data_IF_218572056582
#
_entry.id   IF_218572056582
#
_cell.length_a   1.000
_cell.length_b   1.000
_cell.length_c   1.000
_cell.angle_alpha   90.00
_cell.angle_beta   90.00
_cell.angle_gamma   90.00
#
_symmetry.space_group_name_H-M   'P 1'
#
loop_
_entity.id
_entity.type
_entity.pdbx_description
1 polymer ?
#
# COMPACT_ATOMS: atom_id res chain seq x y z
N UNK A 1 -11.97 -13.35 35.08
CA UNK A 1 -13.09 -14.24 34.26
C UNK A 1 -14.14 -13.25 33.63
N UNK A 2 -15.06 -12.67 34.71
CA UNK A 2 -16.20 -11.90 33.92
C UNK A 2 -15.92 -10.81 32.64
N UNK A 3 -14.32 -9.76 32.88
CA UNK A 3 -13.82 -9.33 31.87
C UNK A 3 -13.56 -10.01 30.16
N UNK A 4 -13.32 -11.33 30.37
CA UNK A 4 -12.68 -12.07 29.12
C UNK A 4 -14.31 -12.41 28.42
N UNK A 5 -14.54 -12.98 29.41
CA UNK A 5 -16.53 -13.58 28.95
C UNK A 5 -17.05 -12.34 27.56
N UNK A 6 -17.04 -11.27 28.82
CA UNK A 6 -17.71 -10.81 27.06
C UNK A 6 -16.96 -9.79 25.92
N UNK A 7 -15.53 -9.77 26.17
CA UNK A 7 -14.70 -10.11 24.89
C UNK A 7 -15.02 -11.42 23.89
N UNK A 8 -15.02 -12.18 24.08
CA UNK A 8 -15.29 -13.45 23.92
C UNK A 8 -16.30 -13.76 22.85
N UNK A 9 -17.72 -13.54 24.01
CA UNK A 9 -19.12 -12.89 22.83
C UNK A 9 -19.08 -12.26 22.11
N UNK A 10 -18.38 -10.67 22.08
CA UNK A 10 -18.71 -9.86 21.38
C UNK A 10 -17.17 -10.23 19.73
N UNK A 11 -16.40 -10.94 20.14
CA UNK A 11 -15.59 -11.57 19.10
C UNK A 11 -16.68 -12.95 18.11
N UNK A 12 -16.85 -13.71 19.04
CA UNK A 12 -17.90 -14.72 18.10
C UNK A 12 -19.04 -14.02 17.57
N UNK A 13 -19.43 -13.33 18.41
CA UNK A 13 -20.59 -12.26 17.31
C UNK A 13 -19.90 -11.79 15.93
N UNK A 14 -18.86 -11.38 16.08
CA UNK A 14 -18.41 -10.55 14.81
C UNK A 14 -18.01 -11.91 13.76
N UNK A 15 -18.03 -12.62 14.85
CA UNK A 15 -17.26 -13.85 13.46
C UNK A 15 -18.66 -14.66 12.81
N UNK A 16 -20.05 -14.79 13.21
CA UNK A 16 -21.16 -15.00 13.26
C UNK A 16 -21.47 -13.78 12.05
N UNK A 17 -21.74 -12.86 12.20
CA UNK A 17 -22.49 -11.55 11.32
C UNK A 17 -21.59 -11.98 9.82
N UNK A 18 -20.12 -11.92 10.20
CA UNK A 18 -19.22 -11.89 8.81
C UNK A 18 -19.15 -13.08 8.20
N UNK A 19 -19.95 -13.95 8.88
CA UNK A 19 -20.32 -15.34 7.64
C UNK A 19 -20.83 -15.46 6.45
N UNK A 20 -21.80 -14.44 6.04
CA UNK A 20 -22.01 -13.67 5.09
C UNK A 20 -21.89 -12.27 3.94
N UNK A 21 -20.67 -12.05 4.49
CA UNK A 21 -20.12 -11.26 3.76
C UNK A 21 -19.35 -11.47 2.36
N UNK A 22 -19.55 -10.60 1.36
CA UNK A 22 -18.65 -10.70 0.13
C UNK A 22 -17.54 -11.02 0.08
N UNK A 23 -16.96 -10.82 1.14
CA UNK A 23 -15.33 -11.02 1.61
C UNK A 23 -14.90 -12.44 1.63
N UNK A 24 -14.09 -12.94 0.90
CA UNK A 24 -13.20 -14.12 1.88
C UNK A 24 -13.22 -14.34 3.29
N UNK A 25 -14.45 -15.22 3.72
CA UNK A 25 -14.79 -15.69 5.37
C UNK A 25 -13.24 -15.92 6.04
N UNK A 26 -12.72 -16.89 5.40
CA UNK A 26 -11.68 -17.76 6.25
C UNK A 26 -11.01 -16.80 6.93
N UNK A 27 -10.66 -15.13 6.10
CA UNK A 27 -9.53 -14.45 6.60
C UNK A 27 -10.23 -13.99 7.46
N UNK A 28 -11.63 -13.37 7.86
CA UNK A 28 -12.33 -13.27 9.48
C UNK A 28 -12.07 -14.15 10.11
N UNK A 29 -12.26 -15.64 9.89
CA UNK A 29 -12.29 -16.95 10.68
C UNK A 29 -10.70 -17.04 11.39
N UNK A 30 -9.72 -16.86 10.51
CA UNK A 30 -8.01 -16.49 10.68
C UNK A 30 -8.17 -15.88 12.46
N UNK A 31 -8.32 -14.29 11.71
CA UNK A 31 -8.38 -13.15 12.61
C UNK A 31 -9.14 -13.43 13.84
N UNK A 32 -9.89 -14.04 13.87
CA UNK A 32 -11.11 -14.10 15.13
C UNK A 32 -10.48 -15.42 16.03
N UNK A 33 -9.92 -16.50 15.18
CA UNK A 33 -9.47 -17.80 15.89
C UNK A 33 -7.99 -17.01 16.10
N UNK A 34 -7.21 -16.54 15.81
CA UNK A 34 -5.64 -15.95 16.45
C UNK A 34 -6.27 -14.95 17.50
N UNK A 35 -6.90 -14.06 17.88
CA UNK A 35 -7.65 -13.14 18.98
C UNK A 35 -8.23 -14.08 19.95
N UNK A 36 -9.01 -15.15 19.93
CA UNK A 36 -9.70 -16.11 20.79
C UNK A 36 -8.24 -17.03 21.78
N UNK A 37 -7.49 -17.24 20.73
CA UNK A 37 -5.77 -17.81 20.59
C UNK A 37 -5.08 -17.21 21.65
N UNK A 38 -5.52 -15.66 21.85
CA UNK A 38 -4.42 -14.74 22.40
C UNK A 38 -4.80 -14.64 23.95
N UNK A 39 -5.98 -15.12 24.08
CA UNK A 39 -6.56 -15.57 25.49
C UNK A 39 -6.08 -16.44 26.37
N UNK A 40 -5.67 -17.37 25.80
CA UNK A 40 -5.16 -18.59 26.32
C UNK A 40 -3.15 -17.91 26.39
N UNK A 41 -2.96 -17.33 26.15
CA UNK A 41 -1.94 -16.31 26.71
C UNK A 41 -2.08 -15.39 27.30
N UNK A 42 -0.33 -14.99 28.67
CA UNK A 42 -0.39 -13.75 29.06
C UNK A 42 0.12 -12.89 28.41
N UNK A 43 -0.90 -11.91 27.89
CA UNK A 43 -1.08 -10.56 27.23
C UNK A 43 -0.32 -9.63 28.47
N UNK A 44 0.37 -8.59 27.77
CA UNK A 44 0.50 -7.33 28.52
C UNK A 44 -0.58 -6.74 29.49
N UNK A 45 0.23 -6.08 30.27
CA UNK A 45 -0.86 -5.46 31.60
C UNK A 45 -1.63 -4.79 30.61
N UNK A 46 -0.65 -3.50 30.08
CA UNK A 46 -1.04 -2.38 29.39
C UNK A 46 -1.15 -2.32 27.79
N UNK A 47 -2.36 -2.29 26.86
CA UNK A 47 -2.50 -2.39 25.16
C UNK A 47 -1.89 -1.26 25.09
N UNK A 48 -0.81 -0.84 23.87
CA UNK A 48 -0.27 0.61 23.57
C UNK A 48 -1.63 1.38 22.96
N UNK A 49 -1.48 2.27 23.08
CA UNK A 49 -2.26 3.70 22.73
C UNK A 49 -2.90 3.43 21.14
N UNK A 50 -1.52 3.09 20.12
CA UNK A 50 -1.42 2.85 18.17
C UNK A 50 -2.17 1.60 18.43
N UNK A 51 -1.90 0.60 19.08
CA UNK A 51 -2.91 -0.89 18.91
C UNK A 51 -4.22 -0.11 18.99
N UNK A 52 -4.65 0.45 20.24
CA UNK A 52 -6.15 0.37 20.28
C UNK A 52 -6.81 1.63 19.16
N UNK A 53 -6.15 2.77 18.66
CA UNK A 53 -6.33 3.23 17.53
C UNK A 53 -6.22 2.88 16.18
N UNK A 54 -5.51 2.05 15.98
CA UNK A 54 -5.36 0.89 14.77
C UNK A 54 -6.33 -0.56 14.79
N UNK A 55 -6.32 -0.67 16.31
CA UNK A 55 -7.40 -2.03 15.84
C UNK A 55 -9.30 -1.01 16.03
N UNK A 56 -9.46 -0.05 16.23
CA UNK A 56 -10.76 1.00 16.10
C UNK A 56 -10.78 1.36 14.54
N UNK A 57 -9.35 1.63 14.14
CA UNK A 57 -9.51 1.79 12.67
C UNK A 57 -10.01 0.80 12.06
N UNK A 58 -9.61 -0.18 11.52
CA UNK A 58 -9.56 -1.37 10.98
C UNK A 58 -11.18 -2.37 11.36
N UNK A 59 -11.64 -2.01 12.83
CA UNK A 59 -12.61 -2.66 13.11
C UNK A 59 -13.68 -1.37 12.40
N UNK A 60 -13.76 -0.46 12.10
CA UNK A 60 -14.30 0.80 11.62
C UNK A 60 -14.23 0.28 9.84
N UNK A 61 -13.39 0.29 9.03
CA UNK A 61 -13.11 -0.48 8.15
C UNK A 61 -14.12 -1.71 7.64
N UNK A 62 -14.03 -2.97 8.37
CA UNK A 62 -14.36 -3.97 8.53
C UNK A 62 -16.32 -3.78 8.13
N UNK A 63 -16.67 -2.94 9.53
CA UNK A 63 -17.70 -2.28 8.90
C UNK A 63 -18.92 -1.60 7.82
N UNK A 64 -18.10 -0.56 8.02
CA UNK A 64 -18.24 -0.12 6.81
C UNK A 64 -18.49 -0.94 5.38
N UNK A 65 -17.51 -1.65 5.24
CA UNK A 65 -17.62 -2.80 4.08
C UNK A 65 -18.37 -3.81 4.08
N UNK A 66 -18.93 -3.92 5.05
CA UNK A 66 -19.82 -4.83 5.74
C UNK A 66 -21.63 -4.74 5.80
N UNK A 67 -22.01 -3.27 5.90
CA UNK A 67 -22.59 -2.32 6.66
C UNK A 67 -24.18 -3.41 6.04
N UNK A 68 -24.59 -3.57 5.02
CA UNK A 68 -25.86 -4.53 4.53
C UNK A 68 -25.80 -5.82 5.54
N UNK A 69 -24.91 -6.26 5.86
CA UNK A 69 -24.93 -7.72 7.29
C UNK A 69 -25.43 -6.59 8.58
N UNK A 70 -25.14 -5.82 8.58
CA UNK A 70 -25.51 -5.02 9.96
C UNK A 70 -27.00 -4.51 9.80
N UNK A 71 -27.42 -4.19 8.26
CA UNK A 71 -29.16 -3.33 7.69
C UNK A 71 -29.90 -4.63 7.29
N UNK A 72 -29.43 -5.91 6.70
CA UNK A 72 -30.52 -6.64 6.17
C UNK A 72 -31.37 -8.08 7.31
N UNK A 73 -30.88 -7.49 8.75
CA UNK A 73 -31.88 -8.05 9.50
C UNK A 73 -33.30 -7.47 10.03
N UNK A 74 -33.99 -8.48 9.61
CA UNK A 74 -35.51 -8.36 10.01
C UNK A 74 -36.57 -7.22 9.79
N UNK A 75 -37.08 -7.29 8.21
CA UNK A 75 -38.00 -6.65 7.64
C UNK A 75 -39.34 -6.57 8.38
N UNK A 76 -39.34 -7.53 9.18
CA UNK A 76 -40.32 -7.65 9.83
C UNK A 76 -41.13 -7.42 10.99
N UNK A 77 -40.16 -6.38 11.56
CA UNK A 77 -40.00 -6.06 13.26
C UNK A 77 -40.05 -4.54 13.46
N UNK A 78 -41.27 -3.79 13.64
CA UNK A 78 -41.60 -2.84 13.47
C UNK A 78 -40.44 -1.73 13.62
N UNK A 79 -40.44 -0.46 13.30
CA UNK A 79 -38.97 0.38 13.17
C UNK A 79 -38.51 0.65 13.95
N UNK A 80 -39.41 0.82 15.31
CA UNK A 80 -38.26 0.62 16.66
C UNK A 80 -37.68 -0.08 16.92
N UNK A 81 -37.92 -1.88 16.87
CA UNK A 81 -37.18 -2.64 17.14
C UNK A 81 -35.92 -2.58 16.25
N UNK A 82 -36.36 -2.79 14.74
CA UNK A 82 -34.80 -1.83 13.37
C UNK A 82 -33.86 -1.39 14.34
N UNK A 83 -34.25 -0.04 14.56
CA UNK A 83 -33.72 0.86 15.09
C UNK A 83 -32.52 0.35 15.96
N UNK A 84 -33.35 -0.03 17.13
CA UNK A 84 -32.60 -0.58 18.21
C UNK A 84 -31.40 -1.46 17.78
N UNK A 85 -32.00 -3.09 17.07
CA UNK A 85 -31.21 -4.15 16.77
C UNK A 85 -30.25 -3.67 15.84
N UNK A 86 -30.25 -2.57 15.01
CA UNK A 86 -29.52 -2.15 14.13
C UNK A 86 -28.05 -1.88 14.91
N UNK A 87 -28.61 -0.63 15.78
CA UNK A 87 -28.12 0.31 16.74
C UNK A 87 -26.92 -1.15 17.66
N UNK A 88 -27.40 -2.13 18.72
CA UNK A 88 -26.59 -2.71 19.12
C UNK A 88 -26.09 -3.60 18.61
N UNK A 89 -26.34 -4.04 17.12
CA UNK A 89 -25.37 -5.33 16.27
C UNK A 89 -24.14 -4.47 15.63
N UNK A 90 -24.83 -2.89 15.42
CA UNK A 90 -23.15 -2.02 15.27
C UNK A 90 -22.02 -1.77 15.77
N UNK A 91 -22.50 -1.93 17.19
CA UNK A 91 -21.86 -1.26 18.53
C UNK A 91 -20.97 -3.11 18.44
N UNK A 92 -21.87 -3.86 18.90
CA UNK A 92 -21.52 -5.26 18.63
C UNK A 92 -20.21 -5.63 17.75
N UNK A 93 -20.63 -5.28 16.78
CA UNK A 93 -19.47 -5.26 15.19
C UNK A 93 -18.58 -4.59 15.48
N UNK A 94 -18.45 -3.45 16.41
CA UNK A 94 -17.50 -2.74 16.58
C UNK A 94 -15.85 -2.95 17.43
N UNK A 95 -17.28 -3.44 18.44
CA UNK A 95 -16.20 -3.91 19.94
C UNK A 95 -15.30 -4.93 19.70
N UNK A 96 -16.47 -5.75 18.96
CA UNK A 96 -15.62 -7.46 18.17
C UNK A 96 -14.73 -6.86 17.43
N UNK A 97 -14.37 -6.45 16.75
CA UNK A 97 -13.54 -6.06 15.30
C UNK A 97 -12.37 -5.35 16.38
N UNK A 98 -12.86 -4.32 16.95
CA UNK A 98 -11.75 -3.66 18.38
C UNK A 98 -11.15 -4.85 19.00
N UNK A 99 -11.86 -5.80 19.82
CA UNK A 99 -10.67 -6.77 20.11
C UNK A 99 -10.03 -7.93 19.42
N UNK A 100 -10.56 -7.88 18.50
CA UNK A 100 -10.01 -9.06 17.07
C UNK A 100 -8.97 -8.49 17.23
N UNK A 101 -8.78 -6.95 16.49
CA UNK A 101 -7.53 -6.47 16.16
C UNK A 101 -6.69 -6.25 17.30
N UNK A 102 -6.96 -5.45 18.35
CA UNK A 102 -6.18 -5.38 19.19
C UNK A 102 -5.40 -6.70 19.68
N UNK A 103 -6.16 -7.62 19.73
CA UNK A 103 -5.49 -9.18 20.31
C UNK A 103 -4.54 -9.26 19.09
N UNK A 104 -5.04 -9.58 17.76
CA UNK A 104 -4.13 -9.94 16.86
C UNK A 104 -2.55 -8.78 16.99
N UNK A 105 -2.60 -7.79 17.20
CA UNK A 105 -1.35 -6.79 17.34
C UNK A 105 -0.98 -7.30 18.73
N UNK A 106 -1.56 -7.72 19.63
CA UNK A 106 -0.64 -7.51 20.79
C UNK A 106 0.22 -9.49 20.78
N UNK A 107 -0.81 -10.09 19.85
CA UNK A 107 -0.15 -11.52 19.33
C UNK A 107 1.34 -11.11 18.49
N UNK A 108 1.12 -10.64 17.98
CA UNK A 108 1.97 -10.34 16.74
C UNK A 108 3.29 -9.71 17.85
N UNK A 109 3.29 -8.53 18.28
CA UNK A 109 4.21 -7.95 19.43
C UNK A 109 4.81 -9.30 20.26
N UNK A 110 3.92 -9.80 20.82
CA UNK A 110 4.85 -10.53 21.45
C UNK A 110 5.28 -11.78 20.45
N UNK A 111 4.76 -12.93 19.77
CA UNK A 111 5.55 -13.35 18.69
C UNK A 111 7.07 -12.63 18.36
N UNK A 112 7.34 -11.00 18.08
CA UNK A 112 8.23 -10.85 17.31
C UNK A 112 8.92 -10.08 18.90
N UNK A 113 8.62 -10.07 19.96
CA UNK A 113 9.53 -9.72 20.84
C UNK A 113 10.34 -11.56 21.15
N UNK A 114 9.50 -12.20 21.49
CA UNK A 114 10.09 -14.04 21.51
C UNK A 114 11.17 -14.30 20.62
N UNK A 115 10.12 -13.87 19.08
CA UNK A 115 11.48 -14.46 18.04
C UNK A 115 12.61 -13.85 18.45
N UNK A 116 12.78 -11.94 19.02
CA UNK A 116 13.77 -11.52 19.14
C UNK A 116 14.23 -12.14 20.00
N UNK A 117 13.97 -12.68 21.14
CA UNK A 117 15.10 -13.11 22.42
C UNK A 117 15.31 -14.31 22.12
N UNK A 118 14.88 -15.62 21.31
CA UNK A 118 15.53 -16.88 20.87
C UNK A 118 16.59 -16.53 19.69
N UNK A 119 16.66 -15.72 18.84
CA UNK A 119 17.31 -15.24 17.86
C UNK A 119 18.55 -14.46 18.88
N UNK A 120 18.68 -13.68 19.91
CA UNK A 120 19.58 -13.34 20.22
C UNK A 120 20.54 -14.27 20.81
N UNK A 121 20.38 -15.47 21.14
CA UNK A 121 21.31 -16.64 21.69
C UNK A 121 22.78 -17.22 20.63
N UNK A 122 22.15 -17.29 19.69
CA UNK A 122 23.42 -17.25 18.32
C UNK A 122 24.73 -16.07 18.15
N UNK A 123 25.52 -17.04 18.22
CA UNK A 123 27.04 -16.17 18.22
C UNK A 123 26.98 -15.78 16.68
N UNK A 124 26.70 -14.65 15.84
CA UNK A 124 26.73 -14.08 13.99
C UNK A 124 27.99 -13.92 14.25
N UNK A 125 28.40 -13.83 12.94
CA UNK A 125 29.56 -13.33 12.36
C UNK A 125 28.68 -12.04 11.59
N UNK A 126 30.36 -10.95 12.26
CA UNK A 126 29.64 -9.79 11.95
C UNK A 126 29.85 -9.27 10.14
N UNK A 127 28.74 -8.97 9.45
CA UNK A 127 28.47 -8.87 8.21
C UNK A 127 29.08 -7.32 8.48
N UNK A 128 29.37 -6.13 7.37
CA UNK A 128 29.01 -4.52 7.83
C UNK A 128 28.10 -4.18 6.57
N UNK A 129 27.00 -3.58 7.63
CA UNK A 129 25.59 -2.96 6.41
C UNK A 129 26.12 -2.61 4.75
N UNK A 130 27.36 -2.09 4.68
CA UNK A 130 27.33 -1.73 3.39
C UNK A 130 27.85 -2.80 2.48
N UNK A 131 28.44 -3.81 3.16
CA UNK A 131 28.67 -5.18 2.45
C UNK A 131 26.95 -6.01 2.14
N UNK A 132 26.55 -5.63 3.42
CA UNK A 132 25.18 -6.70 3.36
C UNK A 132 24.02 -6.05 2.31
N UNK A 133 24.15 -5.17 1.89
CA UNK A 133 23.57 -4.08 1.23
C UNK A 133 23.64 -5.02 -0.17
N UNK A 134 24.96 -4.81 -0.58
CA UNK A 134 25.21 -5.08 -1.74
C UNK A 134 24.97 -6.96 -1.91
N UNK A 135 25.52 -7.67 -0.75
CA UNK A 135 25.04 -8.93 -1.33
C UNK A 135 23.10 -9.31 -0.99
N UNK A 136 22.63 -8.28 -0.62
CA UNK A 136 21.03 -8.26 -1.04
C UNK A 136 20.99 -7.78 -1.85
N UNK A 137 21.36 -6.83 -2.99
CA UNK A 137 21.19 -6.24 -3.84
C UNK A 137 21.40 -7.41 -5.24
N UNK A 138 22.50 -7.55 -4.83
CA UNK A 138 23.07 -9.06 -5.88
C UNK A 138 22.28 -10.10 -5.62
N UNK A 139 22.05 -10.56 -4.50
CA UNK A 139 20.63 -11.91 -4.31
C UNK A 139 19.80 -11.75 -4.94
N UNK A 140 18.90 -10.44 -4.55
CA UNK A 140 17.04 -10.44 -5.12
C UNK A 140 17.56 -10.14 -6.83
N UNK A 141 18.59 -9.16 -7.21
CA UNK A 141 18.15 -8.96 -8.79
C UNK A 141 18.91 -9.94 -9.59
N UNK A 142 19.91 -11.45 -8.85
CA UNK A 142 19.82 -12.27 -9.84
C UNK A 142 18.88 -13.51 -9.53
N UNK A 143 17.82 -13.36 -8.73
CA UNK A 143 16.81 -14.45 -8.56
C UNK A 143 15.82 -14.19 -9.23
N UNK A 144 15.31 -12.34 -9.72
CA UNK A 144 14.13 -12.17 -9.79
C UNK A 144 15.18 -11.64 -11.66
N UNK A 145 16.58 -11.69 -11.85
CA UNK A 145 16.88 -11.68 -13.49
C UNK A 145 16.94 -13.00 -13.97
N UNK A 146 16.69 -14.22 -12.83
CA UNK A 146 16.94 -15.24 -13.64
C UNK A 146 15.30 -15.54 -13.75
N UNK A 147 14.10 -15.46 -13.07
CA UNK A 147 12.91 -15.60 -13.38
C UNK A 147 12.48 -14.65 -14.97
N UNK A 148 12.73 -13.63 -14.92
CA UNK A 148 12.34 -12.49 -16.15
C UNK A 148 12.86 -13.52 -17.36
N UNK A 149 14.56 -13.97 -17.31
CA UNK A 149 14.86 -14.77 -18.50
C UNK A 149 14.19 -15.91 -19.03
N UNK A 150 14.30 -17.12 -17.72
CA UNK A 150 13.59 -18.07 -17.78
C UNK A 150 12.42 -18.35 -18.34
N UNK A 151 11.45 -17.46 -17.55
CA UNK A 151 10.25 -17.73 -17.62
C UNK A 151 9.03 -16.57 -18.08
N UNK A 152 9.44 -15.34 -18.01
CA UNK A 152 8.76 -14.23 -18.24
C UNK A 152 9.24 -13.39 -19.25
N UNK A 153 10.71 -13.69 -20.14
CA UNK A 153 10.97 -13.17 -21.16
C UNK A 153 10.13 -13.12 -22.42
N UNK A 154 9.76 -11.49 -22.50
CA UNK A 154 10.46 -10.65 -22.26
C UNK A 154 10.41 -9.74 -21.33
N UNK A 155 9.10 -9.73 -20.77
CA UNK A 155 8.55 -9.09 -19.51
C UNK A 155 7.36 -9.04 -20.01
N UNK A 156 7.04 -9.00 -18.23
CA UNK A 156 4.90 -8.41 -18.89
C UNK A 156 4.43 -7.52 -18.62
N UNK A 157 3.80 -7.23 -19.82
CA UNK A 157 3.29 -5.60 -20.38
C UNK A 157 1.74 -6.01 -19.58
N UNK A 158 1.51 -5.25 -18.51
CA UNK A 158 0.32 -4.83 -18.46
C UNK A 158 -0.48 -3.76 -19.40
N UNK A 159 -1.97 -3.76 -19.34
CA UNK A 159 -2.80 -2.82 -20.16
C UNK A 159 -2.17 -1.75 -19.89
N UNK A 160 -2.29 -0.78 -19.63
CA UNK A 160 -1.58 0.40 -18.98
C UNK A 160 -0.47 0.35 -19.78
N UNK A 161 0.62 -0.43 -19.71
CA UNK A 161 1.57 -0.23 -20.09
C UNK A 161 1.65 -0.40 -21.99
N UNK A 162 0.67 -0.90 -22.42
CA UNK A 162 0.05 -1.11 -23.92
C UNK A 162 -0.37 0.10 -24.20
N UNK A 163 -1.54 0.80 -23.46
CA UNK A 163 -1.53 2.12 -23.61
C UNK A 163 -0.09 3.10 -23.57
N UNK A 164 0.55 3.05 -22.70
CA UNK A 164 1.73 4.54 -22.61
C UNK A 164 2.52 3.80 -23.83
N UNK A 165 2.88 2.44 -24.11
CA UNK A 165 3.73 2.01 -25.55
C UNK A 165 3.39 2.66 -26.74
N UNK A 166 1.75 2.63 -26.58
CA UNK A 166 1.29 3.01 -27.91
C UNK A 166 0.85 4.81 -28.04
N UNK A 167 1.11 5.60 -26.91
CA UNK A 167 1.17 6.72 -27.05
C UNK A 167 2.71 7.13 -27.24
N UNK A 168 3.60 6.20 -26.89
CA UNK A 168 4.67 6.78 -27.17
C UNK A 168 5.11 6.50 -29.01
N UNK A 169 4.90 5.16 -29.36
CA UNK A 169 5.01 4.81 -31.02
C UNK A 169 3.98 6.10 -31.70
N UNK A 170 2.94 6.90 -31.18
CA UNK A 170 2.06 7.39 -31.87
C UNK A 170 2.55 8.98 -31.71
N UNK A 171 3.14 9.12 -30.81
CA UNK A 171 3.70 10.07 -30.10
C UNK A 171 2.54 11.39 -29.77
N UNK A 172 1.25 10.82 -29.58
CA UNK A 172 0.38 11.38 -29.03
C UNK A 172 0.37 10.82 -27.49
N UNK A 173 0.46 11.71 -26.53
CA UNK A 173 0.27 11.28 -25.05
C UNK A 173 -1.11 11.97 -24.08
N UNK A 174 -1.41 11.39 -23.27
CA UNK A 174 -2.14 11.87 -22.76
C UNK A 174 -2.00 11.83 -20.91
N UNK A 175 -2.57 12.24 -20.19
CA UNK A 175 -1.86 12.32 -18.67
C UNK A 175 -3.06 11.47 -18.14
N UNK A 176 -3.61 10.97 -18.69
CA UNK A 176 -4.58 9.86 -17.97
C UNK A 176 -3.88 8.21 -17.37
N UNK A 177 -2.64 8.52 -17.68
CA UNK A 177 -1.08 8.00 -16.95
C UNK A 177 -0.04 8.96 -16.55
N UNK A 178 0.75 8.59 -15.55
CA UNK A 178 1.65 9.58 -15.09
C UNK A 178 2.57 9.89 -16.31
N UNK A 179 2.61 10.71 -16.92
CA UNK A 179 3.58 11.23 -18.14
C UNK A 179 4.96 11.07 -17.82
N UNK A 180 5.56 10.87 -16.67
CA UNK A 180 6.67 10.55 -16.25
C UNK A 180 6.90 9.43 -15.80
N UNK A 181 6.19 8.40 -15.68
CA UNK A 181 6.22 7.06 -15.91
C UNK A 181 6.30 6.67 -17.39
N UNK A 182 5.58 7.38 -18.50
CA UNK A 182 5.66 7.14 -20.03
C UNK A 182 7.02 7.04 -20.21
N UNK A 183 7.49 8.57 -19.99
CA UNK A 183 8.89 9.18 -20.36
C UNK A 183 9.85 8.00 -20.04
N UNK A 184 10.07 7.17 -18.87
CA UNK A 184 10.56 5.81 -17.99
C UNK A 184 10.52 5.10 -18.88
N UNK A 185 9.15 4.76 -19.63
CA UNK A 185 9.52 3.57 -20.27
C UNK A 185 9.79 4.14 -21.77
N UNK A 186 9.76 5.09 -22.65
CA UNK A 186 10.22 6.25 -23.53
C UNK A 186 11.85 5.24 -24.00
N UNK A 187 12.32 5.83 -22.76
CA UNK A 187 13.55 5.66 -22.68
C UNK A 187 14.28 4.73 -22.30
N UNK A 188 14.14 3.33 -20.94
CA UNK A 188 14.49 2.48 -21.22
C UNK A 188 13.92 1.26 -22.56
N UNK A 189 12.62 1.42 -22.87
CA UNK A 189 12.14 0.49 -23.80
C UNK A 189 12.84 0.76 -25.45
N UNK A 190 12.96 2.31 -25.59
CA UNK A 190 13.82 2.60 -27.15
C UNK A 190 15.04 2.70 -26.80
N UNK A 191 15.65 2.49 -25.81
CA UNK A 191 17.14 2.26 -25.91
C UNK A 191 17.77 0.58 -25.72
N UNK A 192 16.67 -0.38 -25.06
CA UNK A 192 16.48 -1.46 -25.71
C UNK A 192 15.83 -2.08 -27.03
N UNK A 193 15.67 -1.74 -27.02
CA UNK A 193 14.49 -1.62 -28.52
C UNK A 193 15.51 -1.40 -29.50
N UNK A 194 16.38 -0.25 -29.87
CA UNK A 194 17.25 0.31 -30.92
C UNK A 194 18.31 -0.53 -30.54
N UNK A 195 19.27 -0.47 -29.93
CA UNK A 195 20.39 -1.24 -29.69
C UNK A 195 20.26 -3.29 -29.97
N UNK A 196 19.18 -3.45 -29.54
CA UNK A 196 19.13 -5.25 -29.86
C UNK A 196 18.17 -5.01 -31.09
N UNK A 197 17.54 -4.12 -31.50
CA UNK A 197 16.70 -4.22 -32.83
C UNK A 197 15.50 -5.42 -32.55
N UNK A 198 14.93 -5.22 -31.29
CA UNK A 198 13.31 -5.89 -31.06
C UNK A 198 12.39 -4.88 -30.07
N UNK A 199 11.42 -4.60 -30.21
CA UNK A 199 10.29 -4.49 -29.32
C UNK A 199 10.50 -5.56 -27.75
N UNK A 200 10.83 -7.07 -28.00
CA UNK A 200 11.24 -7.29 -26.98
C UNK A 200 12.39 -7.20 -26.31
N UNK A 201 13.53 -6.73 -26.77
CA UNK A 201 14.79 -6.21 -25.96
C UNK A 201 14.32 -5.07 -25.45
N UNK A 202 13.12 -4.12 -26.18
CA UNK A 202 13.31 -2.57 -25.41
C UNK A 202 12.18 -3.25 -23.90
N UNK A 203 11.31 -4.68 -23.98
CA UNK A 203 10.80 -4.53 -23.05
C UNK A 203 11.36 -4.92 -21.73
N UNK A 204 12.30 -6.19 -21.92
CA UNK A 204 13.00 -6.69 -21.69
C UNK A 204 14.19 -5.49 -20.51
N UNK A 205 14.56 -4.76 -21.50
CA UNK A 205 15.67 -3.48 -20.51
C UNK A 205 15.00 -2.96 -19.26
N UNK A 206 13.80 -2.75 -19.96
CA UNK A 206 12.74 -1.52 -18.79
C UNK A 206 12.58 -2.85 -17.87
N UNK A 207 11.86 -4.03 -17.84
CA UNK A 207 12.22 -5.17 -16.58
C UNK A 207 13.36 -5.24 -15.93
N UNK A 208 14.50 -5.27 -16.50
CA UNK A 208 15.84 -5.53 -16.04
C UNK A 208 16.24 -4.17 -14.99
N UNK A 209 15.39 -2.66 -15.79
CA UNK A 209 15.49 -1.85 -15.18
C UNK A 209 14.50 -1.71 -13.49
N UNK A 210 13.67 -2.24 -13.73
CA UNK A 210 12.57 -1.56 -12.58
C UNK A 210 13.04 -2.87 -11.77
N UNK A 211 13.18 -4.33 -11.93
CA UNK A 211 14.18 -5.82 -11.39
C UNK A 211 15.14 -4.67 -10.22
N UNK A 212 16.21 -3.77 -11.32
CA UNK A 212 17.10 -3.58 -10.17
C UNK A 212 16.94 -2.26 -8.90
N UNK A 213 15.53 -1.91 -9.41
CA UNK A 213 14.91 -0.96 -8.43
C UNK A 213 14.78 -1.33 -7.73
N UNK A 214 13.44 -2.47 -7.55
CA UNK A 214 13.45 -3.10 -6.91
C UNK A 214 14.13 -3.89 -5.89
N UNK A 215 15.11 -4.51 -6.45
CA UNK A 215 16.83 -5.05 -5.60
C UNK A 215 17.25 -4.26 -4.54
N UNK A 216 17.13 -2.79 -5.37
CA UNK A 216 18.15 -1.76 -4.61
C UNK A 216 17.20 -1.26 -3.23
N UNK A 217 16.02 -1.20 -3.87
CA UNK A 217 14.90 -0.71 -2.28
C UNK A 217 14.83 -1.73 -1.23
N UNK A 218 14.76 -3.16 -1.72
CA UNK A 218 14.50 -3.91 -0.64
C UNK A 218 16.30 -4.33 0.47
N UNK A 219 16.88 -4.40 -0.59
CA UNK A 219 18.46 -4.10 0.07
C UNK A 219 18.51 -2.90 0.87
N UNK A 220 17.95 -1.64 0.49
CA UNK A 220 18.24 -0.53 1.43
C UNK A 220 17.64 -0.81 2.77
N UNK A 221 16.21 -1.30 2.84
CA UNK A 221 15.14 -1.37 3.88
C UNK A 221 15.84 -2.46 4.76
N UNK A 222 16.34 -3.87 4.19
CA UNK A 222 16.85 -5.03 4.89
C UNK A 222 18.32 -4.24 5.98
N UNK A 223 18.80 -3.87 4.66
CA UNK A 223 20.02 -2.83 5.18
C UNK A 223 19.53 -2.13 6.51
N UNK A 224 19.05 -1.37 6.21
CA UNK A 224 18.32 -0.48 8.06
C UNK A 224 17.87 -1.44 8.58
N UNK A 225 17.24 -2.27 8.35
CA UNK A 225 16.80 -3.65 9.65
C UNK A 225 17.97 -3.94 10.24
N UNK A 226 19.03 -4.12 9.68
CA UNK A 226 20.02 -4.74 10.19
C UNK A 226 21.32 -3.90 10.85
N UNK A 227 21.09 -2.89 10.22
CA UNK A 227 21.99 -1.60 10.87
C UNK A 227 21.34 -1.43 12.79
N UNK A 228 20.22 -2.09 12.74
CA UNK A 228 19.70 -1.92 14.18
C UNK A 228 20.15 -2.63 14.89
N UNK A 229 20.79 -3.86 14.47
CA UNK A 229 21.66 -4.20 15.46
C UNK A 229 21.32 -5.40 16.32
N UNK A 230 21.92 -6.52 17.11
CA UNK A 230 21.42 -7.43 18.03
C UNK A 230 20.73 -8.43 16.94
N UNK A 231 19.20 -8.70 17.39
CA UNK A 231 18.65 -9.84 16.63
C UNK A 231 17.64 -9.46 15.35
N UNK A 232 17.54 -7.98 15.18
CA UNK A 232 17.38 -7.56 14.16
C UNK A 232 17.89 -7.61 12.56
N UNK A 233 19.15 -7.91 13.02
CA UNK A 233 20.11 -8.84 11.95
C UNK A 233 19.57 -9.96 11.21
N UNK A 234 19.31 -11.29 12.22
CA UNK A 234 18.27 -12.38 11.68
C UNK A 234 17.18 -12.09 10.95
N UNK A 235 16.38 -10.53 11.80
CA UNK A 235 14.94 -10.39 11.24
C UNK A 235 15.19 -10.42 9.47
N UNK A 236 15.90 -9.01 9.53
CA UNK A 236 16.40 -8.75 8.06
C UNK A 236 16.50 -9.87 7.26
N UNK A 237 17.48 -10.83 7.51
CA UNK A 237 17.40 -11.84 6.69
C UNK A 237 16.69 -13.16 6.26
N UNK A 238 15.79 -13.14 7.13
CA UNK A 238 14.48 -13.64 7.14
C UNK A 238 13.32 -13.14 6.90
N UNK A 239 13.31 -11.48 6.83
CA UNK A 239 12.04 -10.97 6.02
C UNK A 239 12.73 -10.98 4.27
N UNK A 240 14.02 -10.45 4.58
CA UNK A 240 14.70 -10.58 2.82
C UNK A 240 13.96 -11.89 2.30
N UNK A 241 14.53 -12.77 2.53
CA UNK A 241 14.11 -14.05 2.07
C UNK A 241 13.08 -14.52 1.68
N UNK A 242 12.00 -14.17 2.93
CA UNK A 242 10.49 -14.09 2.46
C UNK A 242 9.64 -12.91 1.37
N UNK A 243 10.13 -11.94 1.78
CA UNK A 243 9.90 -11.13 0.41
C UNK A 243 10.14 -11.32 -0.95
N UNK A 244 11.81 -12.19 -0.81
CA UNK A 244 11.98 -12.01 -2.47
C UNK A 244 11.52 -13.59 -2.73
N UNK A 245 11.13 -14.60 -1.96
CA UNK A 245 10.23 -15.49 -2.43
C UNK A 245 8.48 -15.00 -2.37
N UNK A 246 8.38 -14.22 -2.51
CA UNK A 246 6.72 -14.12 -2.09
C UNK A 246 6.26 -13.56 -3.88
N UNK A 247 5.63 -14.53 -4.66
CA UNK A 247 5.33 -14.38 -6.03
C UNK A 247 4.78 -13.28 -6.65
N UNK A 248 4.32 -12.26 -5.96
CA UNK A 248 3.39 -11.07 -5.80
C UNK A 248 4.78 -9.73 -6.15
N UNK A 249 5.59 -10.09 -5.37
CA UNK A 249 6.93 -9.38 -5.70
C UNK A 249 8.04 -9.86 -6.82
N UNK A 250 8.04 -10.70 -7.22
CA UNK A 250 8.44 -11.26 -8.61
C UNK A 250 7.51 -10.66 -9.45
N UNK A 251 6.04 -11.04 -9.91
CA UNK A 251 5.64 -10.76 -10.34
C UNK A 251 5.73 -9.15 -10.86
N UNK A 252 5.40 -8.22 -9.69
CA UNK A 252 5.52 -6.60 -9.97
C UNK A 252 6.77 -6.31 -10.52
N UNK A 253 8.06 -6.87 -9.84
CA UNK A 253 9.11 -6.89 -10.77
C UNK A 253 9.84 -6.86 -12.13
N UNK A 254 9.06 -8.00 -12.60
CA UNK A 254 8.92 -8.26 -13.95
C UNK A 254 8.01 -7.54 -14.72
N UNK A 255 6.85 -6.91 -14.23
CA UNK A 255 6.04 -6.16 -15.15
C UNK A 255 6.22 -4.90 -15.01
N UNK A 256 5.70 -4.78 -16.30
CA UNK A 256 5.48 -3.11 -16.65
C UNK A 256 4.92 -2.20 -16.29
N UNK A 257 4.36 -2.07 -14.63
CA UNK A 257 3.23 -1.25 -13.99
C UNK A 257 3.77 -0.13 -13.44
N UNK A 258 3.23 1.09 -13.54
CA UNK A 258 3.25 2.26 -12.77
C UNK A 258 3.52 2.07 -11.37
N UNK A 259 2.55 1.23 -10.71
CA UNK A 259 2.37 1.43 -9.23
C UNK A 259 3.74 0.74 -8.60
N UNK A 260 4.31 -0.41 -9.74
CA UNK A 260 5.83 -0.92 -8.84
C UNK A 260 6.70 0.06 -8.54
N UNK A 261 7.25 0.61 -9.68
CA UNK A 261 7.97 2.44 -9.05
C UNK A 261 7.63 3.36 -7.88
N UNK A 262 5.83 3.84 -8.30
CA UNK A 262 5.26 4.36 -6.98
C UNK A 262 5.56 4.06 -5.62
N UNK A 263 5.25 2.77 -5.48
CA UNK A 263 5.35 1.88 -4.44
C UNK A 263 6.57 1.76 -3.68
N UNK A 264 7.58 1.81 -4.65
CA UNK A 264 9.22 1.21 -4.46
C UNK A 264 9.70 2.86 -4.01
N UNK A 265 8.73 4.14 -4.42
CA UNK A 265 9.49 5.37 -3.85
C UNK A 265 9.04 5.48 -2.35
N UNK A 266 7.31 5.22 -1.85
CA UNK A 266 6.47 5.05 -0.75
C UNK A 266 7.28 4.38 0.54
N UNK A 267 7.66 3.65 -0.30
CA UNK A 267 8.83 2.34 0.20
C UNK A 267 10.06 3.00 1.40
N UNK A 268 10.82 4.08 -0.06
CA UNK A 268 12.45 4.47 0.33
C UNK A 268 12.06 5.93 1.07
N UNK A 269 10.62 6.26 0.82
CA UNK A 269 10.17 7.45 1.28
C UNK A 269 10.20 7.15 3.09
N UNK A 270 9.20 6.16 3.34
CA UNK A 270 9.46 5.81 5.10
C UNK A 270 10.62 5.13 5.65
N UNK A 271 11.63 4.53 4.80
CA UNK A 271 12.53 3.90 5.68
C UNK A 271 13.57 5.15 5.45
N UNK A 272 13.65 5.82 4.51
CA UNK A 272 14.40 7.27 4.32
C UNK A 272 14.20 8.16 6.01
N UNK A 273 12.68 8.29 6.20
CA UNK A 273 12.38 9.05 7.60
C UNK A 273 12.37 8.08 8.44
N UNK A 274 12.73 6.94 8.74
CA UNK A 274 12.78 6.38 9.63
C UNK A 274 14.13 6.62 9.68
N UNK A 275 15.09 6.34 9.24
CA UNK A 275 16.51 6.78 9.43
C UNK A 275 16.67 7.89 9.47
N UNK A 276 16.21 9.11 9.30
CA UNK A 276 16.57 10.73 9.41
C UNK A 276 16.30 10.88 11.10
N UNK A 277 14.97 10.17 11.36
CA UNK A 277 14.40 9.90 13.08
C UNK A 277 15.37 8.99 13.52
N UNK A 278 15.64 8.73 14.00
CA UNK A 278 16.68 7.91 14.65
C UNK A 278 18.32 8.10 14.61
N UNK A 279 19.33 8.44 13.50
CA UNK A 279 20.09 8.36 13.20
C UNK A 279 20.81 9.70 12.92
N UNK A 280 21.97 10.18 13.19
CA UNK A 280 22.42 11.59 12.27
C UNK A 280 22.20 11.25 10.94
N UNK A 281 22.29 12.44 10.77
CA UNK A 281 21.79 12.82 9.24
C UNK A 281 22.75 12.25 8.05
N UNK A 282 22.83 11.50 7.73
CA UNK A 282 23.42 10.66 6.59
C UNK A 282 23.04 12.19 5.39
N UNK A 283 24.17 12.17 3.70
CA UNK A 283 23.59 12.77 2.90
C UNK A 283 23.04 11.73 1.93
N UNK A 284 23.47 10.06 2.25
CA UNK A 284 22.52 8.75 1.54
C UNK A 284 20.88 8.82 1.58
N UNK A 285 20.88 9.44 3.32
CA UNK A 285 19.29 9.26 3.46
C UNK A 285 18.73 10.77 2.93
N UNK A 286 19.32 11.49 3.17
CA UNK A 286 18.64 12.52 2.93
C UNK A 286 18.04 12.92 1.02
N UNK A 287 19.15 12.18 0.12
CA UNK A 287 19.17 11.59 -1.17
C UNK A 287 18.09 11.18 -1.19
N UNK A 288 18.19 9.85 -0.62
CA UNK A 288 16.54 8.93 -0.65
C UNK A 288 15.44 9.63 -0.42
N UNK A 289 15.91 10.45 0.75
CA UNK A 289 14.20 10.62 1.10
C UNK A 289 13.48 11.63 0.01
N UNK A 290 14.67 12.72 -0.84
CA UNK A 290 14.34 13.30 -1.58
C UNK A 290 13.89 12.90 -3.34
N UNK A 291 14.83 12.06 -3.26
CA UNK A 291 14.29 11.65 -4.70
C UNK A 291 13.41 10.53 -4.55
N UNK A 292 12.73 9.52 -3.73
CA UNK A 292 11.61 9.34 -3.35
C UNK A 292 10.36 9.96 -3.41
N UNK A 293 10.47 11.19 -2.35
CA UNK A 293 9.53 12.36 -2.25
C UNK A 293 9.16 13.00 -3.96
N UNK A 294 10.48 12.91 -4.49
CA UNK A 294 10.16 13.63 -6.02
C UNK A 294 9.04 12.54 -6.94
N UNK A 295 9.55 11.10 -6.87
CA UNK A 295 8.62 10.13 -7.34
C UNK A 295 7.32 9.81 -6.92
N UNK A 296 7.25 9.98 -5.49
CA UNK A 296 5.78 10.02 -4.71
C UNK A 296 5.20 11.14 -5.67
N UNK A 297 5.32 12.32 -6.38
CA UNK A 297 4.40 13.53 -6.49
C UNK A 297 4.26 13.10 -8.35
N UNK A 298 5.50 12.30 -9.03
CA UNK A 298 5.17 12.10 -10.08
C UNK A 298 5.01 10.88 -10.82
N UNK A 299 5.40 9.89 -10.29
CA UNK A 299 4.83 8.42 -10.69
C UNK A 299 3.37 7.99 -10.89
N UNK A 300 2.54 8.77 -10.26
CA UNK A 300 1.30 8.44 -9.97
C UNK A 300 0.27 10.04 -10.39
N UNK A 301 -0.94 9.90 -10.79
CA UNK A 301 -1.45 10.97 -10.79
C UNK A 301 -2.17 11.56 -9.34
N UNK A 302 -2.38 10.53 -8.45
CA UNK A 302 -2.99 11.20 -7.11
C UNK A 302 -1.12 11.28 -6.12
N UNK A 303 -0.48 11.30 -6.77
CA UNK A 303 0.30 10.96 -5.94
C UNK A 303 1.22 12.31 -5.08
N UNK A 304 0.80 13.60 -5.64
CA UNK A 304 0.91 14.71 -5.42
C UNK A 304 0.07 14.85 -4.00
N UNK A 305 -1.03 14.45 -3.94
CA UNK A 305 -2.04 14.31 -3.01
C UNK A 305 -1.99 13.23 -1.85
N UNK A 306 -1.38 12.31 -1.80
CA UNK A 306 -0.84 11.61 -0.77
C UNK A 306 0.57 11.93 -0.65
N UNK A 307 1.28 12.35 -0.98
CA UNK A 307 2.25 13.00 -0.38
C UNK A 307 2.15 14.21 0.40
N UNK A 308 0.98 15.29 -0.15
CA UNK A 308 0.72 16.14 1.14
C UNK A 308 0.21 15.94 2.29
N UNK A 309 -0.43 14.69 2.10
CA UNK A 309 -1.53 14.15 3.25
C UNK A 309 0.29 13.34 4.23
N UNK A 310 1.16 12.89 3.83
CA UNK A 310 2.22 12.38 4.28
C UNK A 310 2.64 13.84 4.85
N UNK A 311 2.86 14.94 4.38
CA UNK A 311 3.47 15.95 4.83
C UNK A 311 3.04 16.60 5.74
N UNK A 312 1.56 16.60 6.29
CA UNK A 312 0.76 17.22 6.95
C UNK A 312 1.06 16.37 8.15
N UNK A 313 0.60 15.19 7.52
CA UNK A 313 1.32 13.98 9.15
C UNK A 313 2.45 14.16 9.34
N UNK A 314 3.52 14.23 9.00
CA UNK A 314 4.80 14.62 9.27
C UNK A 314 5.01 15.86 10.15
N UNK A 315 4.42 16.65 9.84
CA UNK A 315 4.18 17.87 10.53
C UNK A 315 3.89 18.28 11.82
N UNK A 316 2.85 16.67 11.93
CA UNK A 316 1.88 16.80 13.19
C UNK A 316 2.50 16.00 13.89
N UNK A 317 3.52 14.97 13.64
CA UNK A 317 4.25 13.86 14.33
C UNK A 317 5.47 14.13 15.04
N UNK A 318 6.20 15.23 13.85
CA UNK A 318 7.61 15.99 14.41
C UNK A 318 7.59 17.26 15.10
N UNK A 319 6.40 18.22 14.66
CA UNK A 319 6.36 19.61 15.42
C UNK A 319 7.50 20.74 14.44
N UNK A 320 8.11 21.51 15.31
CA UNK A 320 9.18 22.13 15.28
C UNK A 320 10.64 21.39 15.24
N UNK A 321 10.59 19.92 14.98
CA UNK A 321 11.91 19.15 15.31
C UNK A 321 12.55 18.76 13.83
N UNK A 322 11.65 18.81 12.31
CA UNK A 322 12.26 18.15 11.21
C UNK A 322 11.97 19.45 10.17
N UNK A 323 12.23 20.96 10.97
CA UNK A 323 11.94 21.64 9.95
C UNK A 323 12.84 21.78 8.46
N UNK A 324 13.86 21.09 8.44
CA UNK A 324 14.89 20.65 7.36
C UNK A 324 14.02 20.26 6.45
N UNK A 325 13.82 18.84 6.54
CA UNK A 325 12.74 17.83 6.34
C UNK A 325 11.65 18.21 5.42
N UNK A 326 10.60 19.05 6.36
CA UNK A 326 9.86 19.71 5.71
C UNK A 326 9.58 20.80 4.77
N UNK A 327 10.94 21.59 5.00
CA UNK A 327 11.08 22.50 3.71
C UNK A 327 11.24 21.67 2.59
N UNK A 328 12.02 20.44 2.67
CA UNK A 328 12.10 19.80 1.45
C UNK A 328 11.75 19.59 0.79
N UNK A 329 10.36 18.99 1.60
CA UNK A 329 8.77 18.36 1.11
C UNK A 329 8.38 19.42 0.27
N UNK A 330 8.02 20.90 1.14
CA UNK A 330 7.69 21.96 0.88
C UNK A 330 8.11 22.38 -1.07
N UNK A 331 9.09 22.08 -0.63
CA UNK A 331 9.85 22.64 -1.90
C UNK A 331 9.92 21.46 -2.84
N UNK A 332 10.13 20.33 -2.64
CA UNK A 332 9.24 19.21 -3.57
C UNK A 332 8.01 19.30 -4.28
N UNK A 333 6.90 19.61 -3.07
CA UNK A 333 5.49 19.69 -3.47
C UNK A 333 5.14 21.05 -4.42
N UNK A 334 6.04 21.96 -4.50
CA UNK A 334 6.58 23.21 -5.47
C UNK A 334 6.78 23.13 -7.02
N UNK A 335 7.58 22.81 -6.58
CA UNK A 335 8.90 22.32 -7.61
C UNK A 335 7.66 21.06 -8.51
N UNK A 336 6.98 19.98 -7.80
CA UNK A 336 6.14 18.82 -8.39
C UNK A 336 4.59 19.87 -9.13
N UNK A 337 4.17 20.65 -8.54
CA UNK A 337 3.12 21.63 -9.17
C UNK A 337 3.56 22.13 -10.19
N UNK A 338 4.86 22.63 -10.54
CA UNK A 338 4.99 23.38 -11.49
C UNK A 338 5.78 22.12 -13.00
N UNK A 339 6.75 21.21 -12.31
CA UNK A 339 6.87 20.14 -13.66
C UNK A 339 5.85 19.40 -13.98
N UNK A 340 4.77 19.10 -13.73
CA UNK A 340 3.21 18.35 -13.90
C UNK A 340 2.58 18.99 -15.63
N UNK A 341 2.38 20.57 -15.06
CA UNK A 341 1.73 21.22 -15.94
C UNK A 341 2.77 21.73 -17.08
N UNK A 342 4.21 22.07 -16.96
CA UNK A 342 5.02 21.89 -17.85
C UNK A 342 5.50 20.41 -18.70
N UNK A 343 5.73 19.47 -18.16
CA UNK A 343 5.67 18.10 -18.98
C UNK A 343 4.53 18.11 -19.95
N UNK A 344 3.08 18.11 -19.40
CA UNK A 344 1.73 18.48 -20.04
C UNK A 344 1.87 19.28 -21.40
N UNK A 345 2.57 20.26 -21.42
CA UNK A 345 2.48 21.01 -22.19
C UNK A 345 3.30 20.75 -23.29
N UNK A 346 4.88 20.66 -22.99
CA UNK A 346 6.21 20.35 -23.70
C UNK A 346 5.49 18.75 -24.77
N UNK A 347 4.74 18.16 -23.84
CA UNK A 347 4.30 16.66 -24.60
C UNK A 347 2.96 17.09 -25.73
N UNK A 348 2.29 18.45 -25.86
CA UNK A 348 1.28 18.32 -25.78
C UNK A 348 -0.21 17.32 -25.50
N UNK A 349 0.15 17.01 -24.50
CA UNK A 349 -0.87 15.83 -23.71
C UNK A 349 -2.30 15.82 -23.53
N UNK A 350 -3.02 15.81 -23.65
CA UNK A 350 -4.21 15.95 -23.92
C UNK A 350 -4.78 14.95 -22.74
N UNK A 351 -5.67 15.86 -21.96
CA UNK A 351 -6.63 15.51 -20.75
C UNK A 351 -7.42 14.13 -20.53
N UNK A 352 -7.38 13.29 -19.92
CA UNK A 352 -8.81 12.71 -19.55
C UNK A 352 -9.85 13.16 -19.80
N UNK A 353 -11.03 11.97 -20.21
CA UNK A 353 -12.19 12.71 -19.60
C UNK A 353 -12.49 12.83 -18.49
N UNK A 354 -13.60 13.98 -18.04
CA UNK A 354 -14.15 14.17 -17.32
C UNK A 354 -15.01 13.21 -16.31
N UNK A 355 -15.52 12.23 -17.74
CA UNK A 355 -16.10 11.18 -16.56
C UNK A 355 -15.18 10.29 -15.80
N UNK A 356 -14.01 9.99 -15.84
CA UNK A 356 -12.95 9.27 -15.56
C UNK A 356 -12.99 9.87 -14.11
N UNK A 357 -12.86 11.23 -14.04
CA UNK A 357 -12.36 12.04 -12.65
C UNK A 357 -13.89 11.88 -11.74
N UNK A 358 -15.07 11.61 -12.28
CA UNK A 358 -15.91 11.40 -11.33
C UNK A 358 -16.39 9.89 -10.75
N UNK A 359 -15.54 9.02 -11.90
CA UNK A 359 -16.04 7.39 -11.28
C UNK A 359 -16.61 7.63 -10.29
N UNK A 360 -15.65 7.81 -8.84
CA UNK A 360 -16.05 7.39 -7.30
C UNK A 360 -17.71 7.67 -7.56
N UNK A 361 -18.20 9.25 -7.17
CA UNK A 361 -19.30 9.25 -7.50
C UNK A 361 -20.21 8.97 -8.08
N UNK A 362 -19.74 8.62 -9.80
CA UNK A 362 -20.65 7.30 -10.34
C UNK A 362 -20.93 6.24 -10.18
N UNK A 363 -20.25 5.54 -9.24
CA UNK A 363 -20.05 4.32 -8.59
C UNK A 363 -21.03 4.53 -7.76
N UNK A 364 -21.23 5.43 -6.50
CA UNK A 364 -22.19 5.89 -5.78
C UNK A 364 -23.25 6.01 -5.99
N UNK A 365 -24.23 6.63 -7.55
CA UNK A 365 -24.88 6.73 -7.88
C UNK A 365 -25.35 5.47 -8.65
N UNK A 366 -25.14 4.42 -9.07
CA UNK A 366 -25.30 3.58 -9.92
C UNK A 366 -25.77 2.37 -8.75
N UNK A 367 -24.66 2.36 -7.38
CA UNK A 367 -25.30 1.80 -6.33
C UNK A 367 -26.42 2.07 -5.43
N UNK A 368 -26.76 3.16 -5.85
CA UNK A 368 -28.30 3.67 -5.38
C UNK A 368 -29.56 3.13 -6.31
N UNK A 369 -28.84 3.33 -7.53
CA UNK A 369 -29.98 2.41 -8.86
C UNK A 369 -30.13 1.07 -8.14
N UNK A 370 -29.06 0.31 -8.14
CA UNK A 370 -29.06 -1.09 -8.17
C UNK A 370 -29.95 -1.71 -7.01
N UNK A 371 -29.54 -0.76 -5.92
CA UNK A 371 -30.38 -1.63 -4.45
C UNK A 371 -31.90 -0.67 -4.29
N UNK A 372 -32.28 -0.11 -5.83
CA UNK A 372 -33.80 0.09 -5.78
C UNK A 372 -34.34 1.24 -5.15
N UNK A 373 -33.29 1.94 -4.73
CA UNK A 373 -33.44 3.27 -4.00
C UNK A 373 -33.91 4.04 -5.59
N UNK A 374 -35.19 5.17 -4.96
CA UNK A 374 -35.61 6.05 -6.10
C UNK A 374 -34.29 7.62 -5.67
N UNK A 375 -33.75 7.66 -7.01
CA UNK A 375 -33.34 8.67 -6.59
C UNK A 375 -33.96 10.22 -7.09
N UNK A 376 -33.72 11.49 -6.17
CA UNK A 376 -34.36 12.68 -6.57
C UNK A 376 -33.79 13.20 -7.75
N UNK A 377 -34.84 13.96 -8.29
CA UNK A 377 -35.11 14.55 -9.45
C UNK A 377 -33.46 15.21 -10.05
N UNK A 378 -32.71 15.73 -9.27
CA UNK A 378 -31.09 16.57 -8.80
C UNK A 378 -30.18 15.20 -9.53
N UNK A 379 -30.73 14.41 -8.52
CA UNK A 379 -29.93 12.70 -9.19
C UNK A 379 -30.26 12.33 -10.61
N UNK A 380 -31.13 12.60 -10.52
CA UNK A 380 -31.87 11.84 -12.33
C UNK A 380 -30.89 12.90 -13.21
N UNK A 381 -31.34 13.89 -12.87
CA UNK A 381 -30.74 14.52 -14.12
C UNK A 381 -28.96 14.33 -14.10
N UNK A 382 -28.19 14.50 -12.99
CA UNK A 382 -27.37 13.82 -12.63
C UNK A 382 -26.37 12.84 -13.63
N UNK A 383 -27.24 11.78 -13.67
CA UNK A 383 -27.57 10.10 -13.83
C UNK A 383 -27.53 10.38 -15.24
N UNK A 384 -28.74 10.82 -15.79
CA UNK A 384 -28.61 11.51 -17.38
C UNK A 384 -27.83 11.88 -17.76
N UNK A 385 -27.50 12.95 -17.30
CA UNK A 385 -25.96 13.43 -18.09
C UNK A 385 -24.56 12.85 -17.87
N UNK A 386 -24.44 11.88 -16.91
CA UNK A 386 -23.20 10.89 -17.10
C UNK A 386 -23.49 9.41 -17.74
N UNK A 387 -24.74 9.03 -18.16
CA UNK A 387 -25.19 8.06 -18.79
C UNK A 387 -25.74 8.15 -19.53
N UNK A 388 -26.16 8.85 -20.26
CA UNK A 388 -27.26 9.17 -21.80
C UNK A 388 -28.20 9.03 -21.31
N UNK A 389 -29.05 8.83 -20.55
CA UNK A 389 -30.44 8.21 -20.00
C UNK A 389 -30.44 6.93 -19.46
N UNK A 390 -31.00 6.79 -18.22
CA UNK A 390 -31.41 5.50 -17.87
C UNK A 390 -32.28 4.75 -18.85
#
# INVERSE_FOLDING_TARGET
MKKNVFKIITIIYWLMVLVNTDSYYWVYLLLGGAALFSFSKKLADKTAKSTVFFGSLFSLMVILANYETALSFYEGTGKAFYILYTGVSAVFMILGGVYVYTSVFELVHQIVDKGLVVISEGNEKKVSPFKFFWLSFAGISLFYLLILFLFNYPGIVSPDAIHQLRMIRDNAYSDHHPLAHTLMIKLFFGFGAEIFGSANAGVAVYSVFQILCVAATFAFLFMTIYEMGGNYKKIAVITEVVYAILPYNIEFSVSMRKDTLFSLCILLFIVALYRLSRSEKTLCDSIVFSVSSFGICLLRNNGMMIFLACAVIFAIMFKNKKKAELMIMSIIAVFSLAITPMMKNELNAVSPDYLEKVGVPMQQVVRVVVDGYELTDNQNKIAEKLFGGV
#
